data_IF_367094128882
#
_entry.id   IF_367094128882
#
_cell.length_a   1.000
_cell.length_b   1.000
_cell.length_c   1.000
_cell.angle_alpha   90.00
_cell.angle_beta   90.00
_cell.angle_gamma   90.00
#
_symmetry.space_group_name_H-M   'P 1'
#
loop_
_entity.id
_entity.type
_entity.pdbx_description
1 polymer ?
#
# COMPACT_ATOMS: atom_id res chain seq x y z
N UNK A 1 -0.02 -16.22 -16.32
CA UNK A 1 -0.36 -15.19 -15.25
C UNK A 1 0.79 -14.07 -15.42
N UNK A 2 -0.01 -13.25 -16.05
CA UNK A 2 0.15 -11.86 -16.99
C UNK A 2 -0.61 -10.53 -15.63
N UNK A 3 0.92 -10.38 -15.63
CA UNK A 3 0.98 -9.05 -14.33
C UNK A 3 0.10 -7.93 -15.01
N UNK A 4 -1.10 -6.90 -14.37
CA UNK A 4 -1.59 -6.41 -14.65
C UNK A 4 -1.33 -5.05 -14.35
N UNK A 5 -0.83 -4.57 -13.28
CA UNK A 5 -0.37 -3.25 -12.09
C UNK A 5 0.48 -3.52 -11.48
N UNK A 6 1.50 -2.93 -10.96
CA UNK A 6 2.23 -2.69 -9.73
C UNK A 6 2.24 -1.53 -9.29
N UNK A 7 1.87 -1.42 -8.00
CA UNK A 7 2.04 -0.07 -6.87
C UNK A 7 3.01 -0.32 -6.17
N UNK A 8 3.71 0.47 -6.05
CA UNK A 8 4.46 1.21 -4.83
C UNK A 8 3.83 1.38 -3.44
N UNK A 9 3.53 0.78 -2.13
CA UNK A 9 2.65 0.49 -1.41
C UNK A 9 3.99 0.49 0.17
N UNK A 10 2.92 1.10 1.09
CA UNK A 10 3.49 0.88 2.16
C UNK A 10 2.36 0.11 3.58
N UNK A 11 3.33 -0.40 4.47
CA UNK A 11 2.68 -1.44 5.34
C UNK A 11 2.27 -0.16 6.94
N UNK A 12 1.09 0.07 6.94
CA UNK A 12 0.66 0.81 7.75
C UNK A 12 -0.13 0.54 9.26
N UNK A 13 -0.19 1.10 10.24
CA UNK A 13 -1.44 0.11 11.55
C UNK A 13 -2.39 1.32 11.33
N UNK A 14 -3.51 1.13 10.75
CA UNK A 14 -4.59 1.76 11.18
C UNK A 14 -5.85 1.53 11.72
N UNK A 15 -6.48 2.71 12.53
CA UNK A 15 -7.45 2.43 13.11
C UNK A 15 -8.69 1.91 12.14
N UNK A 16 -9.80 0.47 12.30
CA UNK A 16 -10.59 0.43 11.63
C UNK A 16 -11.52 1.26 11.10
N UNK A 17 -12.01 2.14 12.04
CA UNK A 17 -13.24 2.86 12.23
C UNK A 17 -12.62 4.37 11.80
N UNK A 18 -11.51 4.62 11.87
CA UNK A 18 -10.95 6.71 11.53
C UNK A 18 -9.54 6.34 11.24
N UNK A 19 -8.94 5.79 9.97
CA UNK A 19 -7.49 6.14 9.27
C UNK A 19 -7.03 7.19 10.24
N UNK A 20 -7.47 8.23 9.88
CA UNK A 20 -7.08 9.84 10.94
C UNK A 20 -6.22 9.31 11.89
N UNK A 21 -7.45 8.91 12.70
CA UNK A 21 -7.25 8.80 13.98
C UNK A 21 -5.24 8.24 14.88
N UNK A 22 -4.77 8.28 15.37
CA UNK A 22 -3.07 8.43 16.25
C UNK A 22 -3.62 8.46 17.63
N UNK A 23 -4.72 8.50 18.23
CA UNK A 23 -4.66 8.20 19.66
C UNK A 23 -3.97 6.71 20.33
N UNK A 24 -3.38 7.31 21.59
CA UNK A 24 -2.70 6.28 21.96
C UNK A 24 -3.36 4.97 22.34
N UNK A 25 -2.99 3.96 22.14
CA UNK A 25 -3.64 2.54 23.26
C UNK A 25 -4.49 2.28 22.10
N UNK A 26 -5.10 2.82 20.66
CA UNK A 26 -6.35 2.55 19.59
C UNK A 26 -5.81 1.00 19.36
N UNK A 27 -6.76 0.45 18.92
CA UNK A 27 -6.75 -0.73 17.93
C UNK A 27 -6.49 -0.62 16.85
N UNK A 28 -5.46 -1.41 16.12
CA UNK A 28 -4.83 -0.93 14.66
C UNK A 28 -4.68 -2.04 13.91
N UNK A 29 -5.10 -2.31 12.55
CA UNK A 29 -5.24 -3.04 11.97
C UNK A 29 -4.26 -3.30 10.86
N UNK A 30 -3.27 -3.85 10.55
CA UNK A 30 -2.40 -3.51 9.52
C UNK A 30 -3.03 -3.45 7.54
N UNK A 31 -3.03 -2.28 7.28
CA UNK A 31 -3.21 -2.12 5.75
C UNK A 31 -2.12 -1.31 4.58
N UNK A 32 -2.48 -1.88 3.94
CA UNK A 32 -1.71 -1.72 2.81
C UNK A 32 -1.86 -0.29 1.84
N UNK A 33 -0.87 0.55 2.07
CA UNK A 33 -1.41 1.81 1.84
C UNK A 33 -0.24 2.39 0.07
N UNK A 34 -1.52 2.95 -0.73
CA UNK A 34 -0.72 2.74 -1.86
C UNK A 34 0.19 4.37 -2.09
N UNK A 35 1.37 4.15 -2.47
CA UNK A 35 2.11 5.80 -2.99
C UNK A 35 1.31 5.98 -3.86
N UNK A 36 0.64 6.79 -4.67
CA UNK A 36 0.28 7.51 -5.56
C UNK A 36 1.20 8.39 -6.38
N UNK A 37 2.09 8.78 -5.40
CA UNK A 37 3.65 9.82 -6.29
C UNK A 37 4.23 8.95 -6.66
N UNK A 38 4.48 8.00 -6.73
CA UNK A 38 5.26 6.98 -7.32
C UNK A 38 6.65 7.65 -6.29
N UNK A 39 6.60 7.88 -4.91
CA UNK A 39 7.75 8.21 -4.55
C UNK A 39 8.47 7.45 -3.02
N UNK A 40 9.27 7.07 -3.25
CA UNK A 40 9.19 6.08 -2.14
C UNK A 40 9.69 6.97 -0.37
N UNK A 41 9.03 6.36 0.78
CA UNK A 41 8.61 7.05 1.95
C UNK A 41 9.77 7.06 2.99
N UNK A 42 11.13 7.63 2.01
CA UNK A 42 12.48 7.67 2.65
C UNK A 42 12.53 9.43 3.25
N UNK A 43 11.96 9.12 4.54
CA UNK A 43 12.09 10.43 5.21
C UNK A 43 13.35 10.60 5.97
N UNK A 44 14.28 9.42 6.09
CA UNK A 44 16.19 9.52 6.60
C UNK A 44 16.69 8.59 5.65
N UNK A 45 17.74 8.68 5.79
CA UNK A 45 18.66 7.49 5.29
C UNK A 45 18.07 6.15 5.38
N UNK A 46 17.33 5.83 6.36
CA UNK A 46 16.79 4.56 6.47
C UNK A 46 15.55 4.08 5.60
N UNK A 47 15.50 3.38 4.55
CA UNK A 47 14.50 3.00 3.65
C UNK A 47 13.46 2.46 4.71
N UNK A 48 12.42 2.84 4.76
CA UNK A 48 11.26 2.02 5.41
C UNK A 48 9.84 1.91 4.58
N UNK A 49 9.73 0.53 5.02
CA UNK A 49 8.62 0.11 4.52
C UNK A 49 7.79 0.16 2.95
N UNK A 50 9.10 -0.13 2.28
CA UNK A 50 8.72 0.53 0.97
C UNK A 50 8.52 -0.90 -0.14
N UNK A 51 7.27 -1.43 -0.61
CA UNK A 51 7.13 -2.54 -0.39
C UNK A 51 6.56 -2.28 -2.45
N UNK A 52 6.61 -3.15 -3.15
CA UNK A 52 5.60 -4.02 -4.56
C UNK A 52 4.88 -4.88 -4.47
N UNK A 53 3.71 -3.85 -4.80
CA UNK A 53 2.44 -4.76 -4.95
C UNK A 53 2.17 -5.17 -6.15
N UNK A 54 2.17 -6.90 -6.76
CA UNK A 54 2.29 -6.97 -7.94
C UNK A 54 0.85 -7.94 -7.95
N UNK A 55 -0.35 -7.15 -8.76
CA UNK A 55 -1.64 -7.41 -9.03
C UNK A 55 -1.55 -8.34 -10.63
N UNK A 56 -1.81 -9.75 -10.48
CA UNK A 56 -1.86 -10.44 -11.58
C UNK A 56 -3.32 -11.22 -11.89
N UNK A 57 -3.35 -11.10 -13.37
CA UNK A 57 -4.67 -11.58 -14.17
C UNK A 57 -4.63 -13.47 -14.28
N UNK A 58 -5.78 -13.61 -14.20
CA UNK A 58 -6.29 -15.17 -15.06
C UNK A 58 -6.71 -14.48 -16.29
N UNK A 59 -5.90 -14.11 -17.05
CA UNK A 59 -6.24 -13.94 -18.40
C UNK A 59 -7.25 -13.17 -19.22
N UNK A 60 -8.52 -13.28 -18.36
CA UNK A 60 -9.71 -12.68 -18.74
C UNK A 60 -10.26 -11.24 -18.59
N UNK A 61 -9.28 -10.74 -17.81
CA UNK A 61 -9.92 -9.23 -17.45
C UNK A 61 -9.22 -8.41 -18.43
N UNK A 62 -10.07 -7.67 -19.26
CA UNK A 62 -9.92 -7.12 -20.21
C UNK A 62 -9.97 -5.60 -19.67
N UNK A 63 -8.70 -4.91 -19.46
CA UNK A 63 -8.03 -3.78 -18.79
C UNK A 63 -8.67 -3.26 -19.69
N UNK A 64 -9.94 -2.14 -19.61
CA UNK A 64 -10.31 -0.99 -20.02
C UNK A 64 -9.58 0.51 -19.49
N UNK A 65 -8.57 0.73 -20.22
CA UNK A 65 -7.76 2.12 -19.35
C UNK A 65 -8.60 2.90 -18.87
#
# INVERSE_FOLDING_TARGET
>A
MRRIKAYIVASRGRNPDNPSDRSKGIHLEQRYEVNLKGLCNCLTRVSKDNMVLEIYGNGKDKTSD
#
